data_IF_009882331772
#
_entry.id   IF_009882331772
#
_cell.length_a   1.000
_cell.length_b   1.000
_cell.length_c   1.000
_cell.angle_alpha   90.00
_cell.angle_beta   90.00
_cell.angle_gamma   90.00
#
_symmetry.space_group_name_H-M   'P 1'
#
loop_
_entity.id
_entity.type
_entity.pdbx_description
1 polymer ?
#
# COMPACT_ATOMS: atom_id res chain seq x y z
N UNK A 1 22.35 11.44 -1.24
CA UNK A 1 21.90 11.97 0.16
C UNK A 1 20.71 12.40 0.02
N UNK A 2 19.32 13.15 -0.99
CA UNK A 2 18.23 13.16 -0.95
C UNK A 2 17.46 11.86 -0.65
N UNK A 3 17.69 11.44 -2.11
CA UNK A 3 17.04 9.76 -1.85
C UNK A 3 17.63 8.69 -0.62
N UNK A 4 19.05 8.54 -0.31
CA UNK A 4 18.93 8.35 1.29
C UNK A 4 18.16 8.98 2.31
N UNK A 5 18.03 10.26 2.32
CA UNK A 5 17.10 11.18 3.32
C UNK A 5 15.93 10.94 3.30
N UNK A 6 14.97 10.92 2.24
CA UNK A 6 13.91 10.30 1.97
C UNK A 6 13.72 9.11 2.38
N UNK A 7 14.45 7.56 1.85
CA UNK A 7 14.28 6.83 2.40
C UNK A 7 14.18 5.85 4.09
N UNK A 8 14.34 7.28 4.48
CA UNK A 8 14.86 6.99 6.06
C UNK A 8 14.13 8.08 6.72
N UNK A 9 13.78 9.06 6.48
CA UNK A 9 12.72 10.20 6.71
C UNK A 9 11.40 10.91 6.60
N UNK A 10 11.65 10.61 5.21
CA UNK A 10 10.73 11.16 4.26
C UNK A 10 8.81 10.78 4.86
N UNK A 11 8.61 9.37 5.44
CA UNK A 11 7.18 9.05 5.75
C UNK A 11 7.26 10.44 6.90
N UNK A 12 8.16 10.91 7.97
CA UNK A 12 8.00 11.71 8.99
C UNK A 12 7.04 13.22 8.11
N UNK A 13 7.20 13.76 7.28
CA UNK A 13 7.05 15.02 6.27
C UNK A 13 5.32 14.84 6.29
N UNK A 14 4.74 13.61 5.95
CA UNK A 14 3.29 13.69 5.93
C UNK A 14 2.48 13.61 7.70
N UNK A 15 3.82 13.28 8.90
CA UNK A 15 3.09 13.36 10.09
C UNK A 15 1.87 14.44 10.13
N UNK A 16 0.39 14.54 10.18
CA UNK A 16 -0.16 15.69 10.91
C UNK A 16 -1.71 15.32 10.75
N UNK A 17 -2.32 16.08 11.03
CA UNK A 17 -4.18 16.03 11.21
C UNK A 17 -4.39 15.51 9.17
N UNK A 18 -4.80 14.73 9.42
CA UNK A 18 -5.66 13.81 8.36
C UNK A 18 -6.28 15.34 6.88
N UNK A 19 -6.94 16.05 7.78
CA UNK A 19 -7.50 17.43 7.05
C UNK A 19 -6.07 18.05 6.39
N UNK A 20 -5.53 18.37 6.73
CA UNK A 20 -4.32 19.41 6.37
C UNK A 20 -3.83 18.17 5.27
N UNK A 21 -3.05 17.09 5.55
CA UNK A 21 -2.68 16.69 4.99
C UNK A 21 -3.13 16.18 3.26
N UNK A 22 -4.91 16.05 3.10
CA UNK A 22 -5.97 15.98 2.11
C UNK A 22 -5.77 17.28 1.78
N UNK A 23 -6.04 18.38 2.37
CA UNK A 23 -6.08 19.95 1.41
C UNK A 23 -5.03 19.98 0.30
N UNK A 24 -3.49 19.48 1.43
CA UNK A 24 -2.22 19.80 0.74
C UNK A 24 -2.22 18.95 -0.94
N UNK A 25 -2.97 17.28 -0.70
CA UNK A 25 -2.68 17.02 -1.78
C UNK A 25 -3.75 17.04 -2.98
N UNK A 26 -4.84 17.75 -2.38
CA UNK A 26 -5.42 18.27 -3.66
C UNK A 26 -5.55 19.49 -4.30
N UNK A 27 -4.55 20.80 -3.42
CA UNK A 27 -3.98 21.81 -3.81
C UNK A 27 -3.09 21.18 -5.04
N UNK A 28 -2.07 20.24 -4.67
CA UNK A 28 -1.29 19.70 -5.22
C UNK A 28 -2.11 19.44 -6.92
N UNK A 29 -3.18 18.37 -6.74
CA UNK A 29 -3.18 17.46 -7.48
C UNK A 29 -4.20 18.40 -8.50
N UNK A 30 -4.82 19.33 -8.02
CA UNK A 30 -5.25 20.16 -8.89
C UNK A 30 -5.19 20.88 -10.02
N UNK A 31 -3.59 21.46 -9.61
CA UNK A 31 -2.72 22.21 -10.20
C UNK A 31 -1.57 21.40 -11.21
N UNK A 32 -1.71 19.98 -11.41
CA UNK A 32 -0.87 18.98 -12.27
C UNK A 32 -1.81 18.87 -13.63
N UNK A 33 -1.10 19.20 -14.91
CA UNK A 33 -1.92 18.54 -16.31
C UNK A 33 -2.32 17.32 -15.97
N UNK A 34 -3.83 17.33 -16.69
CA UNK A 34 -4.73 15.95 -16.47
C UNK A 34 -4.35 14.90 -17.09
N UNK A 35 -3.61 15.12 -18.42
CA UNK A 35 -2.81 14.33 -19.63
C UNK A 35 -1.48 13.77 -18.76
N UNK A 36 -1.06 13.90 -17.49
CA UNK A 36 -0.07 13.59 -17.41
C UNK A 36 0.41 12.05 -17.04
N UNK A 37 1.62 11.59 -17.78
CA UNK A 37 1.62 10.36 -17.62
C UNK A 37 1.80 9.57 -16.48
N UNK A 38 0.77 8.70 -16.41
CA UNK A 38 0.89 7.44 -14.90
C UNK A 38 2.21 6.84 -14.84
N UNK A 39 3.23 7.35 -14.07
CA UNK A 39 4.49 5.89 -13.53
C UNK A 39 4.00 5.02 -12.04
N UNK A 40 4.74 3.83 -12.75
CA UNK A 40 4.61 3.09 -11.78
C UNK A 40 5.54 3.60 -10.55
N UNK A 41 5.05 3.15 -9.18
CA UNK A 41 5.78 3.35 -7.90
C UNK A 41 7.52 3.00 -8.43
N UNK A 42 8.32 4.30 -8.02
CA UNK A 42 9.95 3.98 -7.86
C UNK A 42 10.04 3.26 -5.90
N UNK A 43 10.56 2.35 -6.49
CA UNK A 43 11.52 1.63 -4.97
C UNK A 43 12.45 2.99 -4.77
N UNK A 44 12.70 3.18 -3.32
CA UNK A 44 13.61 4.69 -2.93
C UNK A 44 14.41 3.25 -1.72
N UNK A 45 14.23 2.44 -1.45
CA UNK A 45 15.14 1.59 -0.30
C UNK A 45 14.24 1.69 1.22
N UNK A 46 14.67 0.54 2.21
CA UNK A 46 13.91 0.78 3.07
C UNK A 46 12.40 0.13 3.51
N UNK A 47 12.25 -0.03 2.28
CA UNK A 47 10.36 -0.63 2.58
C UNK A 47 9.85 0.49 1.81
N UNK A 48 10.73 1.42 1.32
CA UNK A 48 9.42 2.16 0.64
C UNK A 48 9.46 2.84 -0.84
N UNK A 49 8.48 3.51 -1.12
CA UNK A 49 8.71 4.09 -2.38
C UNK A 49 7.78 5.17 -2.93
N UNK A 50 8.27 6.23 -3.92
CA UNK A 50 7.49 6.82 -4.10
C UNK A 50 6.92 6.92 -5.45
N UNK A 51 5.07 7.44 -4.84
CA UNK A 51 4.08 7.38 -5.84
C UNK A 51 3.92 8.93 -6.77
N UNK A 52 3.91 8.78 -7.53
CA UNK A 52 3.57 9.68 -8.83
C UNK A 52 2.44 9.83 -8.58
N UNK A 53 2.09 11.40 -8.63
CA UNK A 53 0.77 12.19 -9.01
C UNK A 53 0.39 12.27 -9.82
N UNK A 54 0.02 11.68 -10.66
CA UNK A 54 -0.74 11.64 -12.11
C UNK A 54 -1.16 10.49 -12.53
N UNK A 55 -1.99 10.44 -13.65
CA UNK A 55 -2.95 9.77 -13.93
C UNK A 55 -3.67 8.50 -13.75
N UNK A 56 -4.20 9.22 -12.24
CA UNK A 56 -5.39 8.86 -11.40
C UNK A 56 -6.54 9.28 -11.18
N UNK A 57 -6.63 10.20 -12.64
CA UNK A 57 -8.16 11.00 -13.04
C UNK A 57 -8.70 11.66 -11.70
N UNK A 58 -9.60 10.41 -11.39
CA UNK A 58 -10.54 10.77 -9.98
C UNK A 58 -9.79 11.30 -8.54
N UNK A 59 -9.19 12.72 -8.49
CA UNK A 59 -8.19 13.12 -7.50
C UNK A 59 -9.58 12.99 -6.08
N UNK A 60 -10.63 13.63 -6.57
CA UNK A 60 -11.87 13.38 -5.36
C UNK A 60 -11.78 12.24 -4.75
N UNK A 61 -11.49 11.15 -5.34
CA UNK A 61 -11.38 9.38 -4.74
C UNK A 61 -10.50 9.07 -4.33
N UNK A 62 -9.40 9.08 -5.22
CA UNK A 62 -7.57 8.76 -4.78
C UNK A 62 -6.83 9.70 -3.98
N UNK A 63 -7.31 11.34 -3.66
CA UNK A 63 -6.63 11.50 -2.26
C UNK A 63 -6.67 11.54 -1.24
N UNK A 64 -8.25 11.56 -1.15
CA UNK A 64 -8.39 10.79 0.46
C UNK A 64 -7.68 9.46 0.99
N UNK A 65 -7.74 8.56 -0.17
CA UNK A 65 -6.89 7.30 -0.21
C UNK A 65 -5.55 7.33 0.35
N UNK A 66 -4.94 8.06 -0.44
CA UNK A 66 -3.36 8.28 -0.50
C UNK A 66 -2.81 9.27 0.81
N UNK A 67 -4.33 10.41 1.35
CA UNK A 67 -3.82 10.79 2.48
C UNK A 67 -3.97 9.81 3.83
N UNK A 68 -4.73 8.70 3.56
CA UNK A 68 -4.64 7.78 4.72
C UNK A 68 -3.68 6.97 4.57
N UNK A 69 -3.05 6.51 3.40
CA UNK A 69 -2.07 5.43 3.32
C UNK A 69 -0.62 6.56 3.66
N UNK A 70 -0.61 7.68 3.68
CA UNK A 70 0.83 8.45 3.75
C UNK A 70 0.59 8.69 5.34
N UNK A 71 -0.12 8.98 6.26
CA UNK A 71 -0.41 8.27 7.66
C UNK A 71 -0.20 7.21 8.28
N UNK A 72 -0.93 6.05 7.47
CA UNK A 72 -0.25 4.61 8.00
C UNK A 72 1.46 4.62 7.96
N UNK A 73 1.98 5.34 6.94
CA UNK A 73 3.32 4.87 6.27
C UNK A 73 4.11 5.90 7.59
N UNK A 74 3.47 6.93 7.56
CA UNK A 74 4.42 7.89 8.61
C UNK A 74 4.50 7.35 9.93
N UNK A 75 2.90 6.39 10.64
CA UNK A 75 2.84 5.61 11.97
C UNK A 75 3.47 4.25 12.14
N UNK A 76 3.87 4.19 10.87
CA UNK A 76 4.49 2.71 10.78
C UNK A 76 5.84 2.42 10.54
N UNK A 77 6.61 3.95 10.00
CA UNK A 77 7.73 3.47 9.52
C UNK A 77 8.81 5.00 10.15
N UNK A 78 9.42 4.16 10.87
CA UNK A 78 10.91 5.07 12.19
C UNK A 78 12.09 4.87 11.63
N UNK A 79 12.30 5.59 10.44
CA UNK A 79 13.70 5.65 10.36
C UNK A 79 14.64 6.25 11.50
N UNK A 80 15.98 5.73 11.70
CA UNK A 80 17.12 6.64 12.24
C UNK A 80 18.38 6.91 11.96
N UNK A 81 18.87 7.87 12.87
CA UNK A 81 20.07 7.99 12.11
C UNK A 81 20.88 6.86 11.86
N UNK A 82 21.02 5.65 11.96
CA UNK A 82 21.49 4.75 11.95
C UNK A 82 21.41 4.21 10.41
N UNK A 83 19.99 4.23 10.53
CA UNK A 83 19.79 3.89 9.12
C UNK A 83 20.26 4.60 7.47
N UNK A 84 20.63 6.21 8.44
CA UNK A 84 20.76 7.21 6.89
C UNK A 84 21.98 6.79 7.01
N UNK A 85 22.86 6.59 8.49
CA UNK A 85 24.75 6.36 7.59
C UNK A 85 24.82 5.14 6.83
N UNK A 86 23.77 4.07 7.08
CA UNK A 86 24.20 3.01 6.16
C UNK A 86 23.78 3.19 4.66
N UNK A 87 22.77 4.20 4.56
CA UNK A 87 22.21 4.50 2.99
C UNK A 87 23.37 5.49 2.51
N UNK A 88 23.90 6.46 3.48
CA UNK A 88 25.25 7.26 3.08
C UNK A 88 26.58 6.86 2.94
N UNK A 89 26.91 5.46 3.50
CA UNK A 89 28.14 4.73 3.19
C UNK A 89 27.77 3.81 2.01
N UNK A 90 26.43 3.09 1.61
CA UNK A 90 26.86 2.78 0.91
C UNK A 90 26.70 3.79 -0.97
N UNK A 91 26.27 5.04 -0.66
CA UNK A 91 26.14 6.03 -1.66
C UNK A 91 27.85 6.18 -2.34
N UNK A 92 28.74 6.49 -1.00
CA UNK A 92 30.43 6.54 -1.26
C UNK A 92 30.73 5.74 -2.13
N UNK A 93 30.18 4.57 -2.21
CA UNK A 93 30.81 3.14 -3.01
C UNK A 93 30.48 3.70 -4.35
N UNK A 94 29.67 4.34 -4.75
CA UNK A 94 28.87 5.17 -6.08
C UNK A 94 30.25 5.50 -6.73
N UNK A 95 30.67 5.19 -8.27
CA UNK A 95 31.83 5.38 -9.00
C UNK A 95 31.23 7.17 -9.33
N UNK A 96 31.13 8.20 -8.35
CA UNK A 96 31.02 9.95 -8.46
C UNK A 96 31.76 10.30 -8.08
N UNK A 97 32.25 11.07 -8.82
CA UNK A 97 33.78 12.27 -8.54
C UNK A 97 32.78 13.04 -7.53
N UNK A 98 33.71 13.47 -6.76
CA UNK A 98 33.29 14.69 -5.35
C UNK A 98 32.30 13.65 -4.41
N UNK A 99 31.19 12.41 -4.56
CA UNK A 99 30.67 11.98 -3.56
C UNK A 99 31.53 12.14 -2.14
N UNK A 100 31.96 11.28 -2.02
CA UNK A 100 32.46 11.04 -0.44
C UNK A 100 33.34 12.50 0.13
N UNK A 101 34.11 13.42 -0.50
CA UNK A 101 33.91 15.01 -0.01
C UNK A 101 32.48 15.91 0.03
N UNK A 102 31.77 15.51 -0.69
CA UNK A 102 30.78 16.29 -0.43
C UNK A 102 29.95 15.35 0.81
N UNK A 103 29.77 13.99 0.52
CA UNK A 103 29.04 13.47 2.12
C UNK A 103 29.68 13.53 2.89
N UNK A 104 31.07 14.18 3.15
CA UNK A 104 32.03 14.12 4.54
C UNK A 104 31.60 15.75 5.06
N UNK A 105 31.01 16.60 3.89
CA UNK A 105 30.51 18.00 4.48
C UNK A 105 29.24 18.10 4.78
N UNK A 106 28.18 16.92 4.35
CA UNK A 106 26.57 16.85 5.11
C UNK A 106 26.68 16.22 6.10
N UNK A 107 27.64 15.33 6.47
CA UNK A 107 27.95 14.75 8.00
C UNK A 107 27.95 15.85 8.93
N UNK A 108 28.96 16.55 8.72
CA UNK A 108 29.44 17.20 9.07
C UNK A 108 28.45 18.98 9.54
N UNK A 109 27.22 19.12 9.05
CA UNK A 109 26.50 19.71 8.46
C UNK A 109 25.29 19.38 9.75
N UNK A 110 25.18 17.66 9.85
CA UNK A 110 24.31 16.95 10.83
C UNK A 110 23.16 16.49 10.01
N UNK A 111 23.20 16.13 8.59
CA UNK A 111 22.67 15.56 7.75
C UNK A 111 21.15 16.34 7.21
N UNK A 112 21.39 17.66 7.48
CA UNK A 112 20.14 18.38 7.25
C UNK A 112 19.25 17.57 5.99
N UNK A 113 17.46 18.14 6.20
CA UNK A 113 16.86 17.94 5.25
C UNK A 113 17.16 18.44 3.36
N UNK A 114 17.40 17.31 2.69
CA UNK A 114 17.76 17.80 1.52
C UNK A 114 16.91 17.89 0.61
N UNK A 115 16.49 18.91 -0.22
CA UNK A 115 15.44 19.52 -1.19
C UNK A 115 16.22 19.11 -2.56
N UNK A 116 15.03 18.86 -3.76
CA UNK A 116 15.59 18.69 -5.07
C UNK A 116 16.18 20.21 -5.57
N UNK A 117 17.41 20.30 -6.55
CA UNK A 117 17.56 21.43 -6.68
C UNK A 117 16.90 22.14 -7.82
N UNK A 118 17.28 23.26 -8.05
CA UNK A 118 16.18 23.96 -9.47
C UNK A 118 16.35 23.10 -10.79
N UNK A 119 17.82 22.63 -11.05
CA UNK A 119 17.72 22.45 -11.94
C UNK A 119 17.09 21.00 -12.23
N UNK A 120 17.31 20.54 -11.06
CA UNK A 120 16.35 18.91 -11.20
C UNK A 120 14.69 19.04 -11.55
N UNK A 121 14.50 20.41 -10.53
CA UNK A 121 12.96 20.39 -10.60
C UNK A 121 12.15 21.16 -11.99
N UNK A 122 13.38 21.92 -12.59
CA UNK A 122 13.30 22.26 -14.28
C UNK A 122 12.95 20.76 -15.22
N UNK A 123 13.78 20.04 -14.70
CA UNK A 123 13.69 18.83 -16.02
C UNK A 123 12.84 17.86 -15.27
N UNK A 124 12.30 17.93 -14.44
CA UNK A 124 11.49 16.39 -13.89
C UNK A 124 10.29 16.71 -13.76
N UNK A 125 10.50 17.86 -12.86
CA UNK A 125 8.51 18.48 -12.47
C UNK A 125 8.25 17.55 -11.14
N UNK A 126 8.74 16.93 -9.93
CA UNK A 126 8.65 16.57 -9.18
C UNK A 126 7.51 16.30 -8.53
N UNK A 127 6.59 15.95 -8.80
CA UNK A 127 5.10 15.56 -8.01
C UNK A 127 5.02 13.79 -7.70
N UNK A 128 5.27 14.13 -5.99
CA UNK A 128 5.17 12.23 -5.67
C UNK A 128 5.04 12.84 -4.23
N UNK A 129 4.49 11.42 -3.60
CA UNK A 129 4.80 11.02 -2.02
C UNK A 129 5.25 9.86 -1.95
N UNK A 130 6.13 9.54 -0.97
CA UNK A 130 6.50 8.50 0.09
C UNK A 130 5.95 7.64 0.50
N UNK A 131 5.07 6.80 0.31
CA UNK A 131 4.77 5.64 0.63
C UNK A 131 5.84 4.21 1.26
N UNK A 132 5.14 3.44 2.21
CA UNK A 132 5.30 1.83 2.46
C UNK A 132 5.13 1.28 0.88
N UNK A 133 6.23 0.25 0.21
CA UNK A 133 6.23 -0.71 -0.89
C UNK A 133 4.89 -0.97 -1.08
N UNK A 134 4.52 -1.75 -0.15
CA UNK A 134 3.28 -2.60 -0.19
C UNK A 134 2.10 -1.66 -0.13
N UNK A 135 1.69 -0.54 0.14
CA UNK A 135 1.04 0.66 -0.12
C UNK A 135 1.34 1.06 -1.24
N UNK A 136 1.88 1.39 -2.04
CA UNK A 136 2.21 2.22 -3.49
C UNK A 136 1.90 1.53 -4.36
N UNK A 137 2.13 -0.17 -3.74
CA UNK A 137 1.88 -1.46 -4.69
C UNK A 137 -0.01 -1.93 -4.73
N UNK A 138 -0.51 -2.02 -3.68
CA UNK A 138 -1.68 -1.86 -3.18
C UNK A 138 -2.46 -0.45 -4.04
N UNK A 139 -1.82 1.05 -4.03
CA UNK A 139 -3.27 1.85 -4.05
C UNK A 139 -4.10 1.51 -5.33
N UNK A 140 -3.29 1.38 -6.66
CA UNK A 140 -4.35 0.85 -7.71
C UNK A 140 -5.53 -0.39 -7.42
N UNK A 141 -5.18 -1.18 -6.63
CA UNK A 141 -6.70 -2.29 -6.37
C UNK A 141 -7.35 -1.55 -5.24
N UNK A 142 -6.80 -0.48 -4.11
CA UNK A 142 -7.35 -0.11 -3.60
C UNK A 142 -8.73 1.38 -4.08
N UNK A 143 -7.76 1.81 -5.34
CA UNK A 143 -8.77 2.89 -5.99
C UNK A 143 -9.94 2.34 -6.93
N UNK A 144 -9.47 1.19 -7.17
CA UNK A 144 -10.21 0.21 -7.98
C UNK A 144 -11.57 -0.48 -7.21
N UNK A 145 -11.47 -0.81 -5.86
CA UNK A 145 -12.50 -1.15 -5.20
C UNK A 145 -13.05 0.35 -4.66
N UNK A 146 -12.56 1.23 -4.20
CA UNK A 146 -12.89 2.32 -3.80
C UNK A 146 -14.07 2.84 -5.04
N UNK A 147 -13.78 2.60 -5.87
CA UNK A 147 -14.85 3.14 -7.19
C UNK A 147 -15.62 2.34 -7.32
N UNK A 148 -16.10 0.76 -6.91
CA UNK A 148 -17.05 0.15 -6.70
C UNK A 148 -17.97 0.23 -5.70
N UNK A 149 -17.32 0.60 -4.25
CA UNK A 149 -18.25 1.06 -2.97
C UNK A 149 -18.96 2.53 -3.41
N UNK A 150 -17.90 3.03 -4.22
CA UNK A 150 -19.11 4.26 -4.52
C UNK A 150 -20.22 3.97 -5.29
N UNK A 151 -19.95 3.37 -6.25
CA UNK A 151 -21.33 3.03 -7.36
C UNK A 151 -22.44 2.39 -6.77
N UNK A 152 -22.58 2.01 -5.60
CA UNK A 152 -23.90 2.15 -4.09
C UNK A 152 -24.60 1.08 -4.55
N UNK A 153 -24.30 -0.02 -5.27
CA UNK A 153 -24.42 -1.64 -5.83
C UNK A 153 -23.41 -2.67 -4.95
N UNK A 154 -24.05 -3.60 -3.96
CA UNK A 154 -22.97 -4.85 -4.08
C UNK A 154 -22.21 -4.85 -4.59
N UNK A 155 -20.80 -5.37 -4.29
CA UNK A 155 -19.70 -5.94 -4.70
C UNK A 155 -19.13 -6.67 -4.70
N UNK A 156 -18.63 -7.73 -4.88
CA UNK A 156 -17.72 -8.84 -4.37
C UNK A 156 -16.34 -8.46 -5.19
N UNK A 157 -14.99 -8.32 -4.26
CA UNK A 157 -14.01 -8.54 -4.88
C UNK A 157 -13.39 -9.86 -4.08
N UNK A 158 -12.76 -10.36 -5.07
CA UNK A 158 -11.77 -11.44 -5.12
C UNK A 158 -10.37 -11.59 -4.56
N UNK A 159 -9.70 -11.39 -3.80
CA UNK A 159 -7.89 -11.24 -4.30
C UNK A 159 -7.37 -12.85 -3.90
N UNK A 160 -7.16 -12.93 -5.11
CA UNK A 160 -6.41 -14.34 -5.26
C UNK A 160 -5.11 -14.03 -5.69
N UNK A 161 -3.73 -15.02 -5.40
CA UNK A 161 -2.25 -15.55 -5.56
C UNK A 161 -1.87 -16.31 -4.67
N UNK A 162 -0.83 -16.55 -4.96
CA UNK A 162 0.10 -17.58 -4.40
C UNK A 162 0.41 -17.56 -3.11
N UNK A 163 0.78 -18.35 -1.57
CA UNK A 163 1.32 -17.94 -0.69
C UNK A 163 2.41 -17.07 -0.58
N UNK A 164 2.09 -16.14 0.67
CA UNK A 164 3.29 -15.02 0.91
C UNK A 164 3.36 -13.63 -0.08
N UNK A 165 2.18 -13.60 -1.19
CA UNK A 165 1.82 -12.46 -2.16
C UNK A 165 1.62 -11.59 -1.86
N UNK A 166 0.56 -11.04 -0.33
CA UNK A 166 0.58 -10.31 0.44
C UNK A 166 -0.94 -10.21 0.06
N UNK A 167 -1.74 -11.25 -0.30
CA UNK A 167 -3.40 -11.65 -0.10
C UNK A 167 -4.08 -10.49 1.12
N UNK A 168 -3.49 -11.15 2.31
CA UNK A 168 -4.38 -10.87 3.70
C UNK A 168 -3.80 -9.12 3.45
N UNK A 169 -2.41 -9.43 3.70
CA UNK A 169 -2.31 -7.39 3.66
C UNK A 169 -3.20 -6.45 3.04
N UNK A 170 -3.34 -7.09 1.56
CA UNK A 170 -4.12 -6.00 1.13
C UNK A 170 -5.68 -5.93 1.49
N UNK A 171 -5.96 -7.27 1.91
CA UNK A 171 -7.67 -7.51 2.21
C UNK A 171 -7.89 -6.72 3.69
N UNK A 172 -6.84 -6.85 4.75
CA UNK A 172 -6.81 -6.24 6.14
C UNK A 172 -6.87 -4.74 5.61
N UNK A 173 -5.89 -3.76 5.02
CA UNK A 173 -5.97 -2.99 4.39
C UNK A 173 -7.44 -1.97 3.76
N UNK A 174 -7.50 -2.70 2.80
CA UNK A 174 -9.01 -2.77 2.33
C UNK A 174 -10.47 -2.69 3.33
N UNK A 175 -10.24 -3.43 4.56
CA UNK A 175 -11.04 -3.39 5.59
C UNK A 175 -10.97 -2.10 6.55
N UNK A 176 -9.70 -1.70 6.53
CA UNK A 176 -9.18 -0.34 7.64
C UNK A 176 -9.76 1.07 6.74
N UNK A 177 -9.96 0.91 4.90
CA UNK A 177 -9.60 2.25 4.40
C UNK A 177 -11.14 2.66 4.09
N UNK A 178 -11.69 1.23 3.15
CA UNK A 178 -13.13 1.07 2.58
C UNK A 178 -14.12 0.63 3.83
N UNK A 179 -15.65 0.94 3.08
CA UNK A 179 -16.57 0.18 3.85
C UNK A 179 -17.16 -1.22 3.37
N UNK A 180 -16.36 -2.01 3.80
CA UNK A 180 -16.34 -3.30 3.51
C UNK A 180 -16.26 -4.51 4.21
N UNK A 181 -16.92 -5.67 4.04
CA UNK A 181 -16.68 -6.55 5.22
C UNK A 181 -15.09 -7.52 4.18
N UNK A 182 -14.30 -8.26 5.33
CA UNK A 182 -13.28 -9.07 4.83
C UNK A 182 -13.54 -10.14 5.18
N UNK A 183 -13.52 -11.07 4.24
CA UNK A 183 -14.01 -12.78 4.65
C UNK A 183 -12.64 -13.38 4.22
N UNK A 184 -11.99 -14.36 4.81
CA UNK A 184 -10.66 -14.59 4.44
C UNK A 184 -11.26 -16.19 4.18
N UNK A 185 -10.73 -17.13 2.70
CA UNK A 185 -10.91 -18.40 2.64
C UNK A 185 -10.70 -19.92 3.53
N UNK A 186 -9.57 -18.96 4.14
CA UNK A 186 -8.94 -20.09 5.13
C UNK A 186 -10.37 -20.45 6.52
N UNK A 187 -11.16 -19.13 6.45
CA UNK A 187 -11.97 -19.74 7.59
C UNK A 187 -13.11 -20.89 6.94
N UNK A 188 -12.92 -21.11 6.11
CA UNK A 188 -13.84 -22.50 5.15
C UNK A 188 -12.90 -23.82 5.18
N UNK A 189 -11.98 -24.29 5.54
CA UNK A 189 -11.69 -25.34 5.25
C UNK A 189 -12.55 -26.52 5.85
N UNK A 190 -12.60 -27.35 4.59
CA UNK A 190 -13.14 -28.56 5.10
C UNK A 190 -12.48 -29.28 6.58
N UNK A 191 -13.21 -30.17 7.47
CA UNK A 191 -11.96 -30.98 8.49
C UNK A 191 -12.01 -32.25 7.63
N UNK A 192 -10.70 -32.82 7.95
CA UNK A 192 -9.55 -33.57 7.69
C UNK A 192 -10.75 -35.08 7.16
N UNK A 193 -11.23 -35.40 8.18
CA UNK A 193 -12.82 -36.06 7.83
C UNK A 193 -13.56 -36.24 6.92
N UNK A 194 -13.71 -35.29 6.01
CA UNK A 194 -14.55 -34.70 5.29
C UNK A 194 -14.49 -34.17 4.02
N UNK A 195 -12.92 -33.94 3.67
CA UNK A 195 -12.17 -34.03 2.62
C UNK A 195 -12.34 -35.71 1.67
N UNK A 196 -12.27 -35.26 0.50
CA UNK A 196 -12.38 -36.87 -0.96
C UNK A 196 -11.05 -37.04 -0.24
N UNK A 197 -10.62 -37.94 -0.89
CA UNK A 197 -9.36 -38.82 -0.16
C UNK A 197 -8.42 -38.27 -1.75
N UNK A 198 -9.26 -37.67 -2.75
CA UNK A 198 -8.06 -37.19 -4.00
C UNK A 198 -8.17 -35.67 -3.76
N UNK A 199 -8.76 -35.06 -2.71
CA UNK A 199 -8.69 -33.46 -2.03
C UNK A 199 -7.66 -32.42 -3.54
N UNK A 200 -6.52 -33.14 -3.19
CA UNK A 200 -5.41 -32.36 -3.66
C UNK A 200 -5.33 -32.19 -4.98
N UNK A 201 -5.86 -33.19 -6.04
CA UNK A 201 -6.08 -32.73 -7.09
C UNK A 201 -7.38 -32.42 -7.62
N UNK A 202 -8.35 -31.88 -6.53
CA UNK A 202 -9.72 -30.93 -6.63
C UNK A 202 -9.49 -29.50 -6.83
N UNK A 203 -9.60 -28.45 -7.52
CA UNK A 203 -9.68 -27.33 -7.18
C UNK A 203 -10.42 -27.04 -5.77
N UNK A 204 -9.74 -26.52 -5.11
CA UNK A 204 -10.40 -25.85 -3.47
C UNK A 204 -11.15 -27.52 -2.99
N UNK A 205 -10.39 -28.32 -3.30
CA UNK A 205 -11.24 -29.79 -2.65
C UNK A 205 -10.50 -29.75 -1.12
N UNK A 206 -9.86 -28.99 -0.34
CA UNK A 206 -9.93 -28.59 0.96
C UNK A 206 -10.55 -27.28 2.24
N UNK A 207 -11.79 -26.80 0.57
CA UNK A 207 -12.29 -26.01 1.06
C UNK A 207 -13.67 -26.20 0.88
N UNK A 208 -14.80 -26.20 1.98
CA UNK A 208 -16.24 -25.94 2.25
C UNK A 208 -17.15 -24.62 1.34
N UNK A 209 -16.85 -25.20 0.11
CA UNK A 209 -17.78 -24.02 -0.68
C UNK A 209 -18.66 -23.82 -0.80
N UNK A 210 -19.98 -25.10 -0.25
CA UNK A 210 -21.57 -25.24 -0.10
C UNK A 210 -21.10 -23.90 1.54
N UNK A 211 -20.33 -23.92 1.95
CA UNK A 211 -20.82 -23.54 3.70
C UNK A 211 -20.45 -21.80 3.22
N UNK A 212 -19.22 -21.71 2.32
CA UNK A 212 -18.72 -20.76 1.86
C UNK A 212 -20.05 -19.98 0.75
N UNK A 213 -20.70 -20.59 0.39
CA UNK A 213 -21.31 -19.97 -1.00
C UNK A 213 -22.92 -19.70 -0.08
N UNK A 214 -23.18 -19.99 0.98
CA UNK A 214 -24.73 -19.90 1.59
C UNK A 214 -24.68 -18.74 3.10
N UNK A 215 -23.27 -18.74 3.40
CA UNK A 215 -22.65 -17.82 4.58
C UNK A 215 -22.27 -16.71 4.12
N UNK A 216 -21.58 -16.41 2.35
CA UNK A 216 -21.20 -15.33 2.17
C UNK A 216 -21.67 -15.11 0.63
N UNK A 217 -21.61 -15.64 -0.20
CA UNK A 217 -22.23 -15.31 -1.33
C UNK A 217 -23.11 -14.68 -1.54
N UNK A 218 -24.04 -15.96 -1.21
CA UNK A 218 -25.82 -15.69 -1.13
C UNK A 218 -25.88 -14.24 -0.39
N UNK A 219 -25.77 -14.33 1.22
CA UNK A 219 -26.24 -12.73 1.51
C UNK A 219 -25.33 -11.90 1.28
N UNK A 220 -24.26 -11.92 0.49
CA UNK A 220 -23.62 -10.38 -0.30
C UNK A 220 -24.43 -10.16 -1.41
N UNK A 221 -24.67 -10.92 -2.33
CA UNK A 221 -25.32 -10.60 -3.48
C UNK A 221 -26.91 -10.29 -3.05
N UNK A 222 -27.60 -10.37 -1.94
CA UNK A 222 -29.08 -10.17 -1.69
C UNK A 222 -28.66 -8.79 -1.01
N UNK A 223 -27.17 -8.39 -0.41
CA UNK A 223 -27.15 -6.94 0.16
C UNK A 223 -27.59 -7.00 1.79
N UNK A 224 -27.62 -8.59 2.16
CA UNK A 224 -28.55 -9.14 3.59
C UNK A 224 -26.87 -9.27 4.70
N UNK A 225 -26.83 -9.15 5.89
CA UNK A 225 -25.93 -9.60 6.91
C UNK A 225 -25.55 -11.18 6.30
N UNK A 226 -23.72 -10.43 6.46
CA UNK A 226 -23.03 -11.67 6.45
C UNK A 226 -23.08 -12.01 7.84
N UNK A 227 -23.06 -13.51 8.36
CA UNK A 227 -22.89 -14.28 9.32
C UNK A 227 -21.63 -15.34 8.97
N UNK A 228 -20.38 -15.30 9.29
CA UNK A 228 -19.00 -16.16 8.84
C UNK A 228 -19.38 -17.28 10.50
N UNK A 229 -19.05 -18.36 10.33
CA UNK A 229 -18.39 -19.26 11.11
C UNK A 229 -17.02 -19.74 11.01
N UNK A 230 -16.25 -19.05 11.35
CA UNK A 230 -14.04 -19.65 10.96
C UNK A 230 -14.28 -20.91 11.35
N UNK A 231 -13.33 -22.02 10.52
CA UNK A 231 -12.80 -22.73 10.98
C UNK A 231 -11.76 -22.99 11.85
N UNK A 232 -11.68 -23.26 12.85
CA UNK A 232 -10.61 -23.21 13.98
C UNK A 232 -9.86 -24.62 13.44
N UNK A 233 -8.47 -24.65 12.81
CA UNK A 233 -7.72 -25.71 12.25
C UNK A 233 -6.59 -26.38 13.93
N UNK A 234 -6.87 -25.42 14.96
CA UNK A 234 -6.51 -25.88 16.08
C UNK A 234 -7.08 -26.82 16.73
N UNK A 235 -8.35 -26.59 16.67
CA UNK A 235 -9.23 -26.89 17.46
C UNK A 235 -10.70 -28.10 16.68
N UNK A 236 -10.04 -28.07 15.24
CA UNK A 236 -11.25 -28.59 14.33
C UNK A 236 -12.89 -28.31 14.58
N UNK A 237 -12.54 -27.27 15.29
CA UNK A 237 -14.64 -26.81 15.49
C UNK A 237 -14.89 -25.69 14.52
N UNK A 238 -15.86 -25.63 14.27
CA UNK A 238 -16.68 -24.61 13.97
C UNK A 238 -17.33 -23.57 15.13
#
# INVERSE_FOLDING_TARGET
AKLAYQSTFGPAHAAGERGDVLRQLLGECSALPADREARPPERIGNGLCRVHLAGTGDWTLAAPLLADLLLLTAAEHHGTAADLEECLTAAEALPLPGMADWLAVYRRQGCPPVHHSPAYREAYDPHYRVLRTAYGGYFPALLAAARLARSGRPAVVAIDGRCGSGKSGLGDLMGRLLPCNVVHMDDYYLPPDRRAENWEQIPAGNMDLARFLQEVLVPAGAGAQIRCRPYDCRSGTL
#
